data_IF_427076276861
#
_entry.id   IF_427076276861
#
_cell.length_a   1.000
_cell.length_b   1.000
_cell.length_c   1.000
_cell.angle_alpha   90.00
_cell.angle_beta   90.00
_cell.angle_gamma   90.00
#
_symmetry.space_group_name_H-M   'P 1'
#
loop_
_entity.id
_entity.type
_entity.pdbx_description
1 polymer ?
#
# COMPACT_ATOMS: atom_id res chain seq x y z
N UNK A 1 21.12 -29.06 -2.97
CA UNK A 1 20.33 -29.65 -2.52
C UNK A 1 18.79 -29.38 -3.56
N UNK A 2 18.44 -30.73 -4.15
CA UNK A 2 17.19 -29.88 -4.66
C UNK A 2 15.77 -28.83 -4.50
N UNK A 3 15.57 -29.30 -2.91
CA UNK A 3 14.72 -28.51 -2.46
C UNK A 3 15.44 -27.11 -2.06
N UNK A 4 16.45 -26.76 -2.40
CA UNK A 4 16.77 -25.13 -2.02
C UNK A 4 16.31 -24.52 -3.79
N UNK A 5 17.00 -25.29 -4.21
CA UNK A 5 16.67 -24.91 -6.00
C UNK A 5 15.44 -24.96 -6.23
N UNK A 6 14.85 -26.00 -6.27
CA UNK A 6 13.32 -25.35 -6.43
C UNK A 6 12.64 -24.41 -5.43
N UNK A 7 12.77 -23.90 -4.45
CA UNK A 7 12.62 -22.64 -3.81
C UNK A 7 12.79 -21.39 -4.39
N UNK A 8 14.59 -21.38 -4.74
CA UNK A 8 14.64 -20.21 -5.87
C UNK A 8 13.90 -20.20 -6.78
N UNK A 9 13.71 -21.04 -8.03
CA UNK A 9 13.10 -21.19 -8.97
C UNK A 9 11.69 -21.01 -8.87
N UNK A 10 10.98 -20.93 -7.96
CA UNK A 10 9.75 -20.98 -7.24
C UNK A 10 9.65 -19.58 -6.80
N UNK A 11 10.18 -18.72 -6.77
CA UNK A 11 10.37 -17.19 -6.21
C UNK A 11 10.68 -16.70 -7.41
N UNK A 12 11.41 -16.66 -8.52
CA UNK A 12 11.69 -16.21 -9.68
C UNK A 12 10.50 -16.50 -10.36
N UNK A 13 9.61 -17.13 -10.55
CA UNK A 13 8.47 -17.65 -11.17
C UNK A 13 7.24 -16.76 -11.23
N UNK A 14 7.32 -16.40 -9.88
CA UNK A 14 6.49 -15.89 -8.79
C UNK A 14 6.37 -14.61 -9.02
N UNK A 15 7.59 -13.99 -9.57
CA UNK A 15 7.65 -12.11 -10.32
C UNK A 15 6.72 -12.08 -11.53
N UNK A 16 5.40 -11.67 -11.41
CA UNK A 16 4.60 -11.48 -13.22
C UNK A 16 4.52 -10.06 -12.49
N UNK A 17 4.66 -9.61 -13.75
CA UNK A 17 4.30 -8.06 -13.66
C UNK A 17 2.97 -7.74 -14.74
N UNK A 18 2.02 -7.32 -14.53
CA UNK A 18 0.94 -7.13 -15.12
C UNK A 18 0.76 -5.72 -15.83
N UNK A 19 1.08 -5.29 -16.76
CA UNK A 19 1.28 -3.79 -17.94
C UNK A 19 0.18 -3.29 -17.53
N UNK A 20 -0.86 -2.11 -17.97
CA UNK A 20 -1.38 -1.26 -17.96
C UNK A 20 -2.55 -1.93 -18.80
N UNK A 21 -2.03 -2.49 -19.91
CA UNK A 21 -2.72 -3.01 -20.63
C UNK A 21 -3.14 -4.36 -20.95
N UNK A 22 -3.20 -4.86 -19.33
CA UNK A 22 -3.63 -6.05 -19.00
C UNK A 22 -2.30 -7.40 -19.36
N UNK A 23 -1.25 -6.73 -19.84
CA UNK A 23 -0.42 -7.82 -20.38
C UNK A 23 0.43 -8.35 -19.49
N UNK A 24 0.72 -9.46 -19.13
CA UNK A 24 1.55 -9.97 -18.22
C UNK A 24 2.78 -10.43 -18.41
N UNK A 25 4.35 -10.28 -18.12
CA UNK A 25 5.63 -10.39 -18.54
C UNK A 25 5.73 -10.72 -16.65
N UNK A 26 7.21 -11.80 -17.49
CA UNK A 26 8.09 -11.91 -16.04
C UNK A 26 8.91 -11.11 -15.89
N UNK A 27 9.17 -10.84 -14.66
CA UNK A 27 10.34 -9.54 -14.12
C UNK A 27 11.91 -9.82 -14.53
N UNK A 28 11.97 -11.53 -14.96
CA UNK A 28 13.19 -12.01 -15.17
C UNK A 28 13.57 -12.26 -16.49
N UNK A 29 12.16 -11.50 -17.41
CA UNK A 29 12.55 -11.34 -18.73
C UNK A 29 12.44 -9.99 -19.11
N UNK A 30 12.52 -9.01 -18.14
CA UNK A 30 13.03 -7.64 -18.40
C UNK A 30 14.37 -7.28 -18.31
N UNK A 31 14.36 -6.17 -19.46
CA UNK A 31 15.82 -5.43 -19.28
C UNK A 31 15.91 -4.14 -18.06
N UNK A 32 17.29 -4.31 -17.59
CA UNK A 32 17.75 -3.49 -16.46
C UNK A 32 16.87 -2.39 -16.28
N UNK A 33 17.10 -1.69 -17.25
CA UNK A 33 16.48 -0.31 -17.51
C UNK A 33 14.10 -0.42 -16.90
N UNK A 34 14.05 -1.72 -17.47
CA UNK A 34 12.41 -1.95 -17.37
C UNK A 34 12.59 -2.34 -16.14
N UNK A 35 13.95 -3.27 -15.25
CA UNK A 35 13.39 -3.71 -13.70
C UNK A 35 13.55 -2.48 -13.25
N UNK A 36 14.65 -1.56 -13.29
CA UNK A 36 14.24 -0.28 -12.66
C UNK A 36 13.27 0.31 -12.46
N UNK A 37 12.25 0.29 -13.27
CA UNK A 37 11.11 1.17 -13.51
C UNK A 37 10.08 -0.07 -12.63
N UNK A 38 10.02 -1.00 -12.88
CA UNK A 38 9.38 -2.00 -12.04
C UNK A 38 9.62 -1.54 -10.87
N UNK A 39 10.78 -1.47 -9.87
CA UNK A 39 11.73 -1.09 -8.75
C UNK A 39 10.76 0.03 -8.14
N UNK A 40 10.93 1.23 -8.95
CA UNK A 40 10.05 2.40 -8.81
C UNK A 40 8.65 2.38 -8.43
N UNK A 41 7.91 1.67 -9.04
CA UNK A 41 6.50 1.30 -9.52
C UNK A 41 6.01 0.84 -8.02
N UNK A 42 6.84 0.24 -7.73
CA UNK A 42 6.53 -1.11 -6.17
C UNK A 42 6.93 -0.38 -5.18
N UNK A 43 7.97 0.64 -5.04
CA UNK A 43 8.10 1.13 -4.15
C UNK A 43 7.11 2.59 -3.79
N UNK A 44 6.67 3.04 -4.95
CA UNK A 44 5.26 4.01 -4.87
C UNK A 44 4.14 3.32 -4.24
N UNK A 45 3.79 2.29 -5.23
CA UNK A 45 3.07 1.69 -4.42
C UNK A 45 2.86 1.42 -2.39
N UNK A 46 4.21 0.91 -1.86
CA UNK A 46 4.21 0.66 -0.97
C UNK A 46 4.02 2.04 -0.16
N UNK A 47 4.84 3.31 -0.65
CA UNK A 47 4.51 4.55 -0.05
C UNK A 47 2.99 5.15 -0.44
N UNK A 48 2.34 4.64 -1.21
CA UNK A 48 0.82 5.31 -1.02
C UNK A 48 -0.08 4.18 -0.12
N UNK A 49 0.42 3.50 0.05
CA UNK A 49 -0.67 2.38 1.15
C UNK A 49 -0.09 2.77 2.28
N UNK A 50 1.13 3.34 2.79
CA UNK A 50 1.44 3.98 3.99
C UNK A 50 0.48 5.07 3.82
N UNK A 51 0.92 5.94 3.21
CA UNK A 51 0.39 7.61 2.74
C UNK A 51 -1.29 7.26 3.09
N UNK A 52 -2.17 6.08 2.49
CA UNK A 52 -3.24 5.56 2.85
C UNK A 52 -3.94 5.59 4.52
N UNK A 53 -2.96 4.78 4.78
CA UNK A 53 -3.19 4.13 5.96
C UNK A 53 -3.17 5.22 6.79
N UNK A 54 -1.94 6.11 6.76
CA UNK A 54 -2.05 7.50 7.70
C UNK A 54 -2.91 8.38 7.59
N UNK A 55 -3.60 8.50 6.15
CA UNK A 55 -4.87 9.34 6.15
C UNK A 55 -5.93 8.64 6.98
N UNK A 56 -6.30 7.47 7.02
CA UNK A 56 -7.53 6.83 8.06
C UNK A 56 -7.41 6.83 9.46
N UNK A 57 -6.15 7.26 9.90
CA UNK A 57 -5.64 7.48 11.09
C UNK A 57 -5.84 8.63 11.16
N UNK A 58 -5.44 9.72 10.74
CA UNK A 58 -5.82 11.06 10.50
C UNK A 58 -6.99 11.42 10.53
N UNK A 59 -7.83 10.73 9.73
CA UNK A 59 -9.14 11.23 9.57
C UNK A 59 -9.83 10.73 10.87
N UNK A 60 -9.72 9.30 11.41
CA UNK A 60 -10.63 9.00 12.49
C UNK A 60 -10.04 9.54 13.54
N UNK A 61 -8.49 10.42 13.56
CA UNK A 61 -8.63 11.06 14.92
C UNK A 61 -9.47 12.40 14.91
N UNK A 62 -9.33 13.18 13.82
CA UNK A 62 -9.95 14.09 13.57
C UNK A 62 -11.68 14.02 13.75
N UNK A 63 -11.89 12.98 13.78
CA UNK A 63 -13.74 12.63 13.37
C UNK A 63 -13.85 12.37 15.01
N UNK A 64 -12.97 11.62 15.73
CA UNK A 64 -13.01 11.48 17.05
C UNK A 64 -13.10 12.73 17.91
N UNK A 65 -11.63 13.81 17.77
CA UNK A 65 -11.78 15.68 18.21
C UNK A 65 -12.99 16.22 17.87
N UNK A 66 -13.46 16.44 16.74
CA UNK A 66 -14.57 16.41 15.90
C UNK A 66 -15.98 16.28 17.11
N UNK A 67 -16.04 14.85 17.22
CA UNK A 67 -17.01 14.52 18.28
C UNK A 67 -17.21 15.04 19.68
N UNK A 68 -15.86 14.87 20.08
CA UNK A 68 -15.36 15.60 21.65
C UNK A 68 -16.01 16.98 21.60
N UNK A 69 -15.84 17.95 20.68
CA UNK A 69 -15.98 19.25 20.80
C UNK A 69 -17.75 19.55 20.11
N UNK A 70 -18.54 18.51 19.79
CA UNK A 70 -19.40 18.55 19.54
C UNK A 70 -20.30 18.34 20.79
N UNK A 71 -19.99 17.12 21.26
CA UNK A 71 -20.05 16.76 22.76
C UNK A 71 -20.36 18.08 23.98
N UNK A 72 -19.19 18.54 23.20
CA UNK A 72 -18.79 19.75 24.81
C UNK A 72 -19.94 20.96 24.38
N UNK A 73 -20.37 21.17 23.17
CA UNK A 73 -21.00 22.31 23.37
C UNK A 73 -22.62 21.40 23.34
N UNK A 74 -23.09 20.47 23.62
CA UNK A 74 -24.31 19.53 23.65
C UNK A 74 -24.55 19.81 25.60
N UNK A 75 -23.11 19.56 25.94
CA UNK A 75 -22.86 19.67 27.55
C UNK A 75 -23.32 20.84 28.14
N UNK A 76 -22.92 21.65 27.50
CA UNK A 76 -23.23 23.28 27.96
C UNK A 76 -24.74 23.70 27.96
N UNK A 77 -24.97 23.18 26.76
CA UNK A 77 -26.39 23.70 26.48
C UNK A 77 -27.69 23.28 27.72
N UNK A 78 -27.26 21.61 27.66
CA UNK A 78 -27.83 20.89 29.21
C UNK A 78 -27.97 21.24 29.92
N UNK A 79 -26.77 22.32 30.60
CA UNK A 79 -26.14 22.83 31.93
C UNK A 79 -27.11 24.32 31.77
N UNK A 80 -27.73 25.11 30.62
CA UNK A 80 -28.08 26.22 30.40
C UNK A 80 -29.41 25.64 30.72
#
# INVERSE_FOLDING_TARGET
MPKEMKQEEMKQEEMKIVLENGKEVLFSDLEDSQKILVNHLRDLDMKMGRLNFEAQQLQAAKNAFSKELNDSFEEVEEDA
#
